data_IF_586302765121
#
_entry.id   IF_586302765121
#
_cell.length_a   1.000
_cell.length_b   1.000
_cell.length_c   1.000
_cell.angle_alpha   90.00
_cell.angle_beta   90.00
_cell.angle_gamma   90.00
#
_symmetry.space_group_name_H-M   'P 1'
#
loop_
_entity.id
_entity.type
_entity.pdbx_description
1 polymer ?
#
# COMPACT_ATOMS: atom_id res chain seq x y z
N UNK A 1 23.60 19.28 -14.72
CA UNK A 1 24.01 19.68 -13.00
C UNK A 1 24.74 18.07 -12.77
N UNK A 2 25.79 18.27 -12.13
CA UNK A 2 26.02 16.86 -11.89
C UNK A 2 26.55 16.47 -9.55
N UNK A 3 24.95 17.35 -9.42
CA UNK A 3 24.99 16.83 -8.11
C UNK A 3 24.81 15.66 -7.61
N UNK A 4 25.40 14.78 -6.74
CA UNK A 4 24.82 13.54 -6.03
C UNK A 4 23.46 13.63 -5.31
N UNK A 5 22.77 14.81 -4.83
CA UNK A 5 21.45 14.84 -4.46
C UNK A 5 20.43 15.84 -5.52
N UNK A 6 19.77 15.36 -5.28
CA UNK A 6 18.71 16.35 -6.24
C UNK A 6 16.78 16.53 -5.32
N UNK A 7 16.63 17.71 -5.13
CA UNK A 7 15.47 18.33 -4.44
C UNK A 7 14.83 19.15 -5.46
N UNK A 8 13.28 18.30 -6.00
CA UNK A 8 12.73 18.75 -6.71
C UNK A 8 11.16 18.92 -5.51
N UNK A 9 10.32 19.38 -5.88
CA UNK A 9 8.98 19.97 -5.28
C UNK A 9 8.51 18.64 -4.72
N UNK A 10 8.55 17.48 -5.90
CA UNK A 10 7.74 16.50 -5.90
C UNK A 10 8.53 15.72 -3.86
N UNK A 11 10.23 15.66 -3.94
CA UNK A 11 10.79 15.44 -3.42
C UNK A 11 10.65 15.94 -1.97
N UNK A 12 10.61 17.11 -2.00
CA UNK A 12 10.10 18.31 -0.96
C UNK A 12 8.74 17.65 -0.48
N UNK A 13 7.87 17.63 -0.72
CA UNK A 13 6.56 16.95 -0.34
C UNK A 13 6.74 15.83 -0.06
N UNK A 14 7.20 14.35 -0.28
CA UNK A 14 7.68 13.28 -0.12
C UNK A 14 8.73 13.41 1.82
N UNK A 15 9.71 14.41 1.47
CA UNK A 15 10.46 14.64 2.77
C UNK A 15 9.78 15.27 3.73
N UNK A 16 8.48 16.27 3.70
CA UNK A 16 7.54 16.76 4.46
C UNK A 16 6.84 15.37 4.78
N UNK A 17 6.07 14.46 4.18
CA UNK A 17 5.43 13.88 4.76
C UNK A 17 6.21 12.41 5.78
N UNK A 18 7.80 12.23 4.97
CA UNK A 18 8.69 11.48 5.97
C UNK A 18 9.03 12.22 7.32
N UNK A 19 9.23 13.33 7.74
CA UNK A 19 9.42 14.40 8.63
C UNK A 19 8.03 13.97 9.47
N UNK A 20 6.55 14.25 9.01
CA UNK A 20 5.73 13.95 9.98
C UNK A 20 5.68 12.81 10.51
N UNK A 21 5.58 11.53 9.54
CA UNK A 21 5.34 10.39 10.72
C UNK A 21 6.53 10.03 11.35
N UNK A 22 8.07 10.37 10.80
CA UNK A 22 8.94 9.92 11.50
C UNK A 22 8.52 10.93 12.68
N UNK A 23 8.19 12.26 12.99
CA UNK A 23 8.23 12.51 14.40
C UNK A 23 7.03 11.75 14.86
N UNK A 24 6.02 12.01 14.63
CA UNK A 24 4.81 11.03 15.18
C UNK A 24 4.83 9.42 15.81
N UNK A 25 5.62 8.99 14.74
CA UNK A 25 6.37 7.37 15.21
C UNK A 25 7.41 7.34 16.20
N UNK A 26 8.27 8.15 16.65
CA UNK A 26 9.07 8.38 17.52
C UNK A 26 8.82 9.09 18.56
N UNK A 27 7.92 9.88 18.58
CA UNK A 27 7.13 10.17 19.55
C UNK A 27 6.47 9.43 20.34
N UNK A 28 5.60 8.55 19.77
CA UNK A 28 4.47 7.46 19.97
C UNK A 28 5.87 6.52 20.68
N UNK A 29 6.72 6.00 20.05
CA UNK A 29 7.21 4.83 20.72
C UNK A 29 8.35 5.51 21.65
N UNK A 30 8.78 6.35 21.79
CA UNK A 30 9.34 6.96 23.15
C UNK A 30 8.22 6.45 24.42
N UNK A 31 7.20 7.32 24.44
CA UNK A 31 6.15 6.77 25.39
C UNK A 31 5.38 5.64 25.55
N UNK A 32 5.50 4.60 24.36
CA UNK A 32 5.32 3.29 24.26
C UNK A 32 6.34 2.04 24.90
N UNK A 33 7.42 2.53 24.60
CA UNK A 33 8.71 2.26 25.47
C UNK A 33 9.31 2.59 26.80
N UNK A 34 8.44 3.62 27.26
CA UNK A 34 9.02 3.43 28.69
C UNK A 34 9.83 2.96 29.74
N UNK A 35 9.29 1.55 30.00
CA UNK A 35 9.46 0.71 30.72
C UNK A 35 10.56 -0.42 30.28
N UNK A 36 10.62 -0.30 28.75
CA UNK A 36 11.53 -1.06 28.23
C UNK A 36 12.96 -0.66 28.16
N UNK A 37 14.38 -1.47 29.12
CA UNK A 37 15.03 -1.63 28.64
C UNK A 37 16.28 -1.76 27.55
N UNK A 38 15.05 -2.03 26.53
CA UNK A 38 15.90 -1.96 25.02
C UNK A 38 15.59 -0.89 24.11
N UNK A 39 14.49 0.08 25.49
CA UNK A 39 14.34 1.91 24.04
C UNK A 39 15.08 2.10 23.24
N UNK A 40 16.28 2.52 23.83
CA UNK A 40 17.33 2.78 23.09
C UNK A 40 17.98 2.15 21.91
N UNK A 41 18.09 0.87 21.83
CA UNK A 41 18.57 0.32 21.15
C UNK A 41 16.60 0.15 19.60
N UNK A 42 15.83 0.46 19.82
CA UNK A 42 14.68 0.78 19.21
C UNK A 42 14.85 1.85 18.59
N UNK A 43 15.15 2.94 19.15
CA UNK A 43 14.68 4.59 18.50
C UNK A 43 15.93 4.57 17.92
N UNK A 44 17.43 4.16 18.14
CA UNK A 44 18.35 4.08 17.17
C UNK A 44 18.24 3.34 15.86
N UNK A 45 17.72 2.35 15.77
CA UNK A 45 16.97 1.49 14.55
C UNK A 45 16.33 2.36 14.14
N UNK A 46 15.22 2.83 14.45
CA UNK A 46 14.04 4.12 13.98
C UNK A 46 14.68 4.90 13.24
N UNK A 47 15.71 5.48 14.31
CA UNK A 47 16.35 7.09 13.09
C UNK A 47 17.19 6.51 12.23
N UNK A 48 17.73 5.32 12.18
CA UNK A 48 18.80 5.06 11.28
C UNK A 48 17.74 4.61 10.19
N UNK A 49 16.55 3.99 10.29
CA UNK A 49 15.68 3.25 8.64
C UNK A 49 14.66 4.71 8.81
N UNK A 50 14.40 5.94 9.10
CA UNK A 50 14.30 7.13 8.53
C UNK A 50 15.16 7.85 8.18
N UNK A 51 16.55 8.14 8.52
CA UNK A 51 17.66 8.52 7.75
C UNK A 51 17.68 7.86 6.46
N UNK A 52 17.88 6.50 6.27
CA UNK A 52 17.70 5.76 4.99
C UNK A 52 16.77 5.89 4.10
N UNK A 53 15.78 6.14 4.98
CA UNK A 53 14.40 6.25 3.93
C UNK A 53 14.47 7.46 3.10
N UNK A 54 15.20 8.92 3.88
CA UNK A 54 15.45 10.08 3.69
C UNK A 54 16.63 10.27 2.75
N UNK A 55 17.25 9.78 2.60
CA UNK A 55 18.54 9.56 1.38
C UNK A 55 17.91 8.63 0.69
N UNK A 56 17.15 7.68 0.15
CA UNK A 56 16.59 7.61 -0.71
C UNK A 56 15.95 8.34 -1.52
N UNK A 57 15.41 9.05 -0.84
CA UNK A 57 14.26 10.37 -1.73
C UNK A 57 15.29 11.14 -2.10
N UNK A 58 16.30 12.02 -1.59
CA UNK A 58 17.02 13.23 -2.25
C UNK A 58 18.25 12.90 -3.13
N UNK A 59 18.37 11.17 -3.12
CA UNK A 59 19.30 10.24 -4.06
C UNK A 59 19.01 11.25 -5.76
N UNK A 60 19.92 11.50 -6.24
CA UNK A 60 19.80 11.62 -7.67
C UNK A 60 21.08 10.56 -8.11
N UNK A 61 21.81 9.76 -8.05
CA UNK A 61 22.72 8.93 -8.15
C UNK A 61 22.36 7.62 -8.01
N UNK A 62 22.24 6.99 -9.18
CA UNK A 62 21.19 5.58 -9.22
C UNK A 62 22.19 4.41 -8.27
N UNK A 63 23.57 4.23 -7.58
CA UNK A 63 24.52 3.39 -7.01
C UNK A 63 23.91 4.17 -5.29
N UNK A 64 24.05 5.47 -4.87
CA UNK A 64 23.24 5.42 -3.79
C UNK A 64 22.28 5.58 -3.36
N UNK A 65 21.26 5.68 -4.58
CA UNK A 65 19.55 5.37 -4.22
C UNK A 65 19.94 3.81 -3.73
N UNK A 66 20.58 3.14 -4.51
CA UNK A 66 20.91 1.45 -4.30
C UNK A 66 21.42 0.67 -2.73
N UNK A 67 21.87 1.83 -2.73
CA UNK A 67 22.81 1.49 -1.46
C UNK A 67 21.88 2.25 -0.06
N UNK A 68 21.21 3.48 -0.08
CA UNK A 68 20.33 3.81 0.48
C UNK A 68 19.27 2.69 0.72
N UNK A 69 19.05 2.41 -0.17
CA UNK A 69 17.88 1.33 -0.38
C UNK A 69 18.20 0.13 0.12
N UNK A 70 18.73 -0.56 -0.09
CA UNK A 70 19.68 -1.86 0.62
C UNK A 70 19.84 -1.47 2.27
N UNK A 71 19.93 -0.25 2.69
CA UNK A 71 20.35 0.43 4.10
C UNK A 71 18.58 0.46 4.69
N UNK A 72 17.97 0.73 4.19
CA UNK A 72 16.03 1.22 4.78
C UNK A 72 15.78 -0.51 5.14
N UNK A 73 16.23 -1.58 4.12
CA UNK A 73 15.78 -2.97 4.03
C UNK A 73 16.50 -3.73 5.25
N UNK A 74 17.76 -3.02 5.74
CA UNK A 74 18.94 -3.96 6.77
C UNK A 74 18.42 -3.23 8.10
N UNK A 75 18.26 -1.97 8.05
CA UNK A 75 17.77 -1.51 9.40
C UNK A 75 16.62 -1.89 10.27
N UNK A 76 15.41 -1.95 8.93
CA UNK A 76 13.65 -1.99 9.27
C UNK A 76 13.95 -4.14 9.50
N UNK A 77 14.80 -4.60 9.36
CA UNK A 77 15.22 -6.20 9.76
C UNK A 77 15.15 -6.18 11.24
N UNK A 78 16.27 -5.24 11.67
CA UNK A 78 16.22 -4.80 13.12
C UNK A 78 15.42 -4.59 14.00
N UNK A 79 14.33 -3.54 13.44
CA UNK A 79 13.65 -3.37 13.98
C UNK A 79 11.85 -4.30 13.92
N UNK A 80 12.03 -5.31 12.99
CA UNK A 80 11.28 -6.67 13.42
C UNK A 80 11.91 -7.39 14.13
N UNK A 81 12.95 -7.79 14.12
CA UNK A 81 14.26 -8.17 15.40
C UNK A 81 13.73 -7.86 16.65
N UNK A 82 13.01 -6.92 17.17
CA UNK A 82 12.88 -6.08 18.32
C UNK A 82 12.97 -7.46 19.34
N UNK A 83 11.64 -8.56 19.60
CA UNK A 83 11.75 -9.31 20.19
C UNK A 83 12.51 -10.75 19.20
N UNK A 84 13.86 -10.80 19.58
CA UNK A 84 14.49 -11.81 18.78
C UNK A 84 14.10 -13.16 19.09
N UNK A 85 13.36 -13.64 20.40
CA UNK A 85 13.22 -14.79 20.70
C UNK A 85 11.58 -15.57 20.46
N UNK A 86 11.40 -14.20 19.41
CA UNK A 86 9.59 -14.73 19.16
C UNK A 86 9.97 -15.86 17.39
N UNK A 87 9.52 -17.17 17.65
CA UNK A 87 9.71 -17.32 16.52
C UNK A 87 8.84 -17.13 15.38
N UNK A 88 7.95 -16.54 15.50
CA UNK A 88 7.01 -15.95 14.66
C UNK A 88 7.63 -14.54 13.97
N UNK A 89 8.38 -13.90 14.80
CA UNK A 89 9.33 -12.65 14.43
C UNK A 89 10.40 -12.84 13.87
N UNK A 90 11.51 -14.46 13.96
CA UNK A 90 12.31 -14.85 13.04
C UNK A 90 11.78 -15.42 11.56
N UNK A 91 10.51 -16.19 11.59
CA UNK A 91 10.20 -16.50 10.53
C UNK A 91 9.89 -15.38 9.57
N UNK A 92 9.49 -13.96 10.12
CA UNK A 92 8.84 -13.13 9.03
C UNK A 92 9.88 -12.21 8.71
N UNK A 93 10.87 -11.91 9.67
CA UNK A 93 12.31 -11.15 9.37
C UNK A 93 13.02 -12.44 7.99
N UNK A 94 13.30 -13.58 8.43
CA UNK A 94 13.69 -14.06 7.33
C UNK A 94 13.30 -13.83 6.10
N UNK A 95 11.83 -14.18 5.69
CA UNK A 95 10.74 -14.32 4.69
C UNK A 95 11.41 -12.83 4.21
N UNK A 96 11.04 -11.68 5.16
CA UNK A 96 11.28 -10.37 4.35
C UNK A 96 12.62 -10.04 3.81
N UNK A 97 13.83 -10.68 4.78
CA UNK A 97 15.04 -10.74 3.93
C UNK A 97 15.37 -10.80 2.98
N UNK A 98 15.00 -12.47 2.69
CA UNK A 98 15.05 -12.98 1.13
C UNK A 98 13.88 -11.90 0.19
N UNK A 99 12.88 -11.78 0.24
CA UNK A 99 12.46 -11.26 -0.61
C UNK A 99 13.17 -9.88 -1.01
N UNK A 100 13.47 -9.07 0.62
CA UNK A 100 14.14 -7.90 -0.14
C UNK A 100 16.11 -8.16 -0.55
N UNK A 101 16.26 -9.00 -0.25
CA UNK A 101 17.84 -9.33 -1.08
C UNK A 101 17.53 -9.51 -2.82
N UNK A 102 16.43 -10.30 -2.82
CA UNK A 102 15.78 -10.66 -4.58
C UNK A 102 15.75 -9.41 -4.92
N UNK A 103 14.67 -8.48 -4.66
CA UNK A 103 13.91 -7.10 -5.27
C UNK A 103 15.23 -6.30 -5.30
N UNK A 104 16.97 -6.28 -4.25
CA UNK A 104 17.36 -5.22 -4.24
C UNK A 104 18.48 -5.84 -5.40
N UNK A 105 18.44 -6.86 -5.78
CA UNK A 105 19.51 -7.79 -7.23
C UNK A 105 18.92 -6.94 -8.40
N UNK A 106 17.18 -7.29 -8.44
CA UNK A 106 16.71 -6.89 -9.44
C UNK A 106 16.74 -5.73 -9.50
N UNK A 107 16.93 -4.46 -8.62
CA UNK A 107 16.83 -3.20 -9.05
C UNK A 107 18.32 -2.62 -9.41
N UNK A 108 19.74 -3.41 -8.94
CA UNK A 108 20.74 -2.80 -8.94
C UNK A 108 20.92 -3.41 -10.84
N UNK A 109 20.03 -4.88 -11.05
CA UNK A 109 20.20 -5.06 -12.62
C UNK A 109 19.42 -3.71 -13.22
N UNK A 110 18.19 -3.28 -12.88
CA UNK A 110 17.83 -2.24 -13.65
C UNK A 110 18.58 -1.03 -13.70
N UNK A 111 19.21 -1.04 -12.36
CA UNK A 111 20.12 0.32 -12.60
C UNK A 111 21.40 0.54 -13.27
N UNK A 112 21.80 -1.06 -13.63
CA UNK A 112 22.78 -1.25 -14.47
C UNK A 112 22.83 -1.18 -15.98
N UNK A 113 21.05 -1.86 -16.36
CA UNK A 113 20.67 -1.57 -17.73
C UNK A 113 20.43 0.11 -18.25
N UNK A 114 19.90 0.52 -17.09
CA UNK A 114 20.04 2.40 -17.61
C UNK A 114 21.30 2.74 -17.38
N UNK A 115 22.20 2.22 -16.67
CA UNK A 115 23.48 3.13 -17.18
C UNK A 115 24.11 2.81 -18.23
N UNK A 116 23.94 1.50 -18.90
CA UNK A 116 24.68 0.85 -20.31
C UNK A 116 23.52 1.56 -21.32
N UNK A 117 22.48 2.31 -21.32
CA UNK A 117 21.37 3.14 -21.63
C UNK A 117 21.64 4.29 -22.15
N UNK A 118 22.31 5.21 -21.02
CA UNK A 118 22.45 6.41 -21.35
C UNK A 118 23.46 6.69 -20.90
N UNK A 119 24.65 6.33 -20.27
CA UNK A 119 26.53 6.35 -19.69
C UNK A 119 25.98 7.81 -18.82
N UNK A 120 25.25 7.71 -18.47
CA UNK A 120 25.18 8.17 -17.09
C UNK A 120 24.78 7.64 -15.69
N UNK A 121 25.08 7.93 -14.67
CA UNK A 121 24.35 7.23 -13.43
C UNK A 121 23.41 8.28 -12.81
N UNK A 122 23.35 9.15 -13.30
CA UNK A 122 22.46 10.45 -12.66
C UNK A 122 21.09 9.93 -13.11
N UNK A 123 20.16 10.27 -12.00
CA UNK A 123 18.38 9.85 -12.44
C UNK A 123 17.76 10.95 -13.15
N UNK A 124 18.13 12.23 -12.96
CA UNK A 124 17.46 13.74 -13.41
C UNK A 124 18.04 13.11 -14.76
N UNK A 125 19.17 13.21 -15.53
CA UNK A 125 19.33 13.01 -16.98
C UNK A 125 18.91 12.14 -17.26
N UNK A 126 19.02 10.67 -17.00
CA UNK A 126 17.95 9.31 -17.44
C UNK A 126 16.60 9.61 -17.65
N UNK A 127 16.29 10.31 -16.44
CA UNK A 127 14.47 10.90 -16.67
C UNK A 127 14.25 11.98 -17.91
N UNK A 128 15.24 12.74 -18.37
CA UNK A 128 15.21 13.84 -19.48
C UNK A 128 15.69 12.85 -20.94
N UNK A 129 16.21 11.98 -20.50
CA UNK A 129 16.80 11.22 -22.05
C UNK A 129 15.80 9.83 -22.73
N UNK A 130 15.37 9.54 -21.32
CA UNK A 130 14.28 8.60 -21.65
C UNK A 130 13.79 8.61 -23.45
N UNK A 131 12.93 9.90 -23.65
CA UNK A 131 12.39 9.74 -25.38
C UNK A 131 13.26 9.65 -26.18
N UNK A 132 14.23 9.68 -26.15
CA UNK A 132 14.96 9.61 -27.35
C UNK A 132 15.81 8.12 -27.11
N UNK A 133 15.75 7.47 -26.54
CA UNK A 133 16.29 5.82 -26.47
C UNK A 133 14.84 5.02 -26.29
N UNK A 134 13.45 5.14 -26.39
CA UNK A 134 12.10 4.97 -26.20
C UNK A 134 12.08 3.13 -26.60
N UNK A 135 12.53 2.96 -27.64
CA UNK A 135 12.89 1.55 -28.47
C UNK A 135 14.15 0.65 -27.98
N UNK A 136 14.73 1.25 -27.24
CA UNK A 136 16.39 -0.18 -26.72
C UNK A 136 15.55 -0.83 -25.82
N UNK A 137 16.33 -1.86 -26.21
CA UNK A 137 15.48 -3.18 -25.30
C UNK A 137 16.13 -3.52 -23.78
N UNK A 138 17.26 -2.29 -23.69
CA UNK A 138 17.64 -2.54 -22.29
C UNK A 138 16.32 -1.53 -21.72
N UNK A 139 16.17 -0.09 -22.04
CA UNK A 139 15.52 0.31 -21.55
C UNK A 139 14.18 -0.83 -20.81
N UNK A 140 13.45 -1.41 -21.88
CA UNK A 140 12.42 -2.01 -21.54
C UNK A 140 12.80 -2.90 -20.50
N UNK A 141 13.86 -3.73 -20.48
CA UNK A 141 14.13 -4.32 -19.63
C UNK A 141 14.40 -3.91 -18.20
N UNK A 142 14.69 -2.45 -18.20
CA UNK A 142 14.88 -1.73 -17.11
C UNK A 142 13.25 -1.28 -16.61
N UNK A 143 12.56 -0.89 -17.34
CA UNK A 143 11.01 -0.84 -16.89
C UNK A 143 10.27 -2.09 -16.54
N UNK A 144 10.80 -3.07 -16.75
CA UNK A 144 9.88 -4.34 -16.43
C UNK A 144 10.84 -5.21 -15.03
N UNK A 145 11.92 -4.86 -15.09
CA UNK A 145 12.64 -4.97 -13.90
C UNK A 145 12.20 -4.06 -12.64
N UNK A 146 12.17 -2.73 -12.89
CA UNK A 146 11.58 -1.64 -11.64
C UNK A 146 10.17 -2.58 -11.29
N UNK A 147 9.09 -2.42 -12.57
CA UNK A 147 7.81 -3.00 -12.17
C UNK A 147 8.22 -4.43 -11.19
N UNK A 148 8.84 -5.58 -11.44
CA UNK A 148 8.97 -6.60 -10.24
C UNK A 148 9.22 -5.97 -8.90
N UNK A 149 10.47 -5.55 -8.97
CA UNK A 149 10.99 -4.52 -7.64
C UNK A 149 9.61 -4.22 -7.19
N UNK A 150 9.08 -3.01 -7.65
CA UNK A 150 8.02 -2.52 -7.14
C UNK A 150 6.86 -3.58 -6.65
N UNK A 151 6.42 -4.54 -7.51
CA UNK A 151 5.21 -5.64 -6.87
C UNK A 151 5.56 -6.32 -5.51
N UNK A 152 7.30 -6.51 -5.44
CA UNK A 152 7.80 -7.43 -3.91
C UNK A 152 7.98 -6.42 -3.08
N UNK A 153 7.93 -4.93 -3.30
CA UNK A 153 8.48 -3.91 -2.40
C UNK A 153 7.06 -2.87 -1.89
N UNK A 154 5.75 -3.42 -2.68
CA UNK A 154 4.48 -3.30 -2.49
C UNK A 154 3.93 -4.33 -1.88
N UNK A 155 4.16 -5.31 -1.63
CA UNK A 155 3.80 -6.92 -1.13
C UNK A 155 2.47 -7.32 -2.00
N UNK A 156 2.70 -7.34 -3.29
CA UNK A 156 1.88 -7.77 -4.11
C UNK A 156 1.44 -9.57 -4.31
N UNK A 157 0.72 -9.66 -4.45
CA UNK A 157 0.70 -11.45 -4.76
C UNK A 157 1.48 -11.51 -5.45
N UNK A 158 1.98 -12.94 -5.58
CA UNK A 158 1.86 -14.16 -4.26
C UNK A 158 3.16 -13.24 -3.20
N UNK A 159 3.88 -12.23 -3.54
CA UNK A 159 4.74 -12.46 -2.63
C UNK A 159 4.58 -11.84 -1.05
N UNK A 160 3.34 -11.38 -1.40
CA UNK A 160 2.86 -10.43 0.12
C UNK A 160 2.98 -11.04 0.83
N UNK A 161 3.24 -11.91 1.18
CA UNK A 161 3.73 -12.41 2.86
C UNK A 161 3.99 -12.24 3.85
N UNK A 162 5.70 -11.25 3.22
CA UNK A 162 6.40 -10.69 3.99
C UNK A 162 5.82 -9.35 4.48
N UNK A 163 4.59 -8.66 4.33
CA UNK A 163 4.23 -7.75 5.02
C UNK A 163 3.12 -8.13 5.78
N UNK A 164 2.36 -9.09 5.44
CA UNK A 164 1.31 -10.03 6.48
C UNK A 164 1.75 -10.08 7.75
N UNK A 165 2.95 -11.00 7.61
CA UNK A 165 3.24 -11.68 8.77
C UNK A 165 4.50 -10.59 9.76
N UNK A 166 4.96 -9.86 9.68
CA UNK A 166 5.52 -8.82 9.85
C UNK A 166 4.61 -7.84 11.38
N UNK A 167 3.43 -8.03 11.42
CA UNK A 167 1.97 -8.01 12.34
C UNK A 167 2.52 -8.11 13.80
N UNK A 168 3.74 -9.06 13.85
CA UNK A 168 4.20 -9.75 15.01
C UNK A 168 5.50 -8.84 15.39
N UNK A 169 5.57 -7.87 14.71
CA UNK A 169 6.43 -6.89 15.08
C UNK A 169 6.15 -5.55 16.27
N UNK A 170 5.93 -4.72 16.81
CA UNK A 170 5.76 -3.80 17.88
C UNK A 170 4.84 -2.96 16.78
N UNK A 171 3.55 -2.17 17.61
CA UNK A 171 2.94 -1.63 17.16
C UNK A 171 3.74 -0.39 16.24
N UNK A 172 4.57 0.40 16.52
CA UNK A 172 5.12 1.83 16.33
C UNK A 172 5.81 1.01 14.64
N UNK A 173 6.39 -0.27 14.29
CA UNK A 173 7.23 -0.69 13.60
C UNK A 173 6.23 -0.87 12.45
N UNK A 174 4.89 -1.88 13.06
CA UNK A 174 3.89 -1.67 11.89
C UNK A 174 3.20 -0.42 11.49
N UNK A 175 3.06 0.62 12.18
CA UNK A 175 3.19 1.80 11.50
C UNK A 175 3.96 2.75 10.29
N UNK A 176 5.20 2.49 10.89
CA UNK A 176 6.02 3.04 9.60
C UNK A 176 6.05 1.94 8.58
N UNK A 177 6.16 0.35 8.81
CA UNK A 177 6.11 0.19 7.61
C UNK A 177 4.89 0.09 6.47
N UNK A 178 3.68 0.50 7.30
CA UNK A 178 2.42 0.12 6.35
C UNK A 178 2.05 1.56 5.90
N UNK A 179 2.63 2.76 6.59
CA UNK A 179 2.64 4.06 6.42
C UNK A 179 3.67 4.65 5.22
N UNK A 180 4.78 3.94 5.52
CA UNK A 180 5.91 4.88 5.19
C UNK A 180 6.34 3.68 3.89
N UNK A 181 7.18 2.96 4.93
CA UNK A 181 8.21 2.09 4.25
C UNK A 181 7.80 0.95 3.01
N UNK A 182 6.37 0.43 2.97
CA UNK A 182 5.71 0.17 1.82
C UNK A 182 5.43 0.77 0.41
N UNK A 183 5.20 2.12 0.64
CA UNK A 183 5.27 3.08 -0.34
C UNK A 183 6.48 3.41 -1.12
N UNK A 184 7.19 3.06 -0.77
CA UNK A 184 8.96 2.93 -1.36
C UNK A 184 8.66 2.40 -2.74
N UNK A 185 7.85 1.45 -2.85
CA UNK A 185 7.43 0.97 -4.38
C UNK A 185 6.93 1.44 -5.22
N UNK A 186 5.85 2.13 -4.75
CA UNK A 186 5.24 3.78 -5.72
C UNK A 186 5.85 4.40 -5.74
N UNK A 187 6.50 5.27 -5.04
CA UNK A 187 7.86 6.19 -4.62
C UNK A 187 8.70 6.21 -6.17
N UNK A 188 9.34 4.80 -5.58
CA UNK A 188 10.32 4.11 -7.07
C UNK A 188 9.81 4.38 -8.29
N UNK A 189 8.47 3.64 -8.57
CA UNK A 189 7.88 3.77 -9.96
C UNK A 189 7.52 5.78 -10.18
N UNK A 190 6.67 6.67 -9.64
CA UNK A 190 7.42 7.91 -9.37
C UNK A 190 8.16 8.41 -9.79
N UNK A 191 9.26 7.92 -9.55
CA UNK A 191 10.37 8.72 -9.99
C UNK A 191 11.24 8.27 -11.36
N UNK A 192 10.93 6.98 -11.70
CA UNK A 192 11.08 6.47 -13.07
C UNK A 192 10.08 6.82 -13.77
N UNK A 193 8.96 6.91 -13.61
CA UNK A 193 7.98 7.32 -14.30
C UNK A 193 7.86 7.19 -16.02
N UNK A 194 8.47 8.32 -16.05
CA UNK A 194 9.29 8.20 -17.91
C UNK A 194 9.91 6.86 -18.11
N UNK A 195 10.61 6.22 -17.68
CA UNK A 195 11.59 5.02 -17.81
C UNK A 195 10.24 4.04 -18.01
N UNK A 196 8.80 3.80 -17.08
CA UNK A 196 8.01 3.11 -16.77
C UNK A 196 7.67 3.21 -18.00
N UNK A 197 6.71 4.74 -18.41
CA UNK A 197 5.65 4.57 -19.64
C UNK A 197 6.26 4.50 -21.02
N UNK A 198 7.68 4.14 -21.25
CA UNK A 198 8.35 3.76 -22.03
C UNK A 198 7.98 1.83 -22.54
N UNK A 199 7.32 1.67 -21.42
CA UNK A 199 7.34 0.12 -21.86
C UNK A 199 5.67 -0.64 -21.52
N UNK A 200 5.16 -0.35 -22.23
CA UNK A 200 3.88 -1.16 -22.10
C UNK A 200 3.66 -2.73 -21.89
N UNK A 201 4.87 -3.65 -21.87
CA UNK A 201 4.69 -4.91 -21.01
C UNK A 201 5.04 -4.42 -19.87
N UNK A 202 6.02 -3.53 -19.10
CA UNK A 202 5.81 -3.19 -17.70
C UNK A 202 5.08 -2.76 -16.93
N UNK A 203 4.04 -1.85 -17.63
CA UNK A 203 2.92 -1.57 -17.65
C UNK A 203 1.43 -2.38 -17.00
N UNK A 204 1.59 -3.22 -18.11
CA UNK A 204 0.60 -4.51 -18.17
C UNK A 204 1.43 -5.24 -17.25
N UNK A 205 2.38 -6.13 -16.60
CA UNK A 205 2.52 -6.32 -15.52
C UNK A 205 1.99 -5.89 -14.82
N UNK A 206 1.83 -4.86 -13.99
CA UNK A 206 1.54 -4.08 -13.13
C UNK A 206 0.05 -4.19 -13.11
N UNK A 207 -0.68 -3.65 -14.46
CA UNK A 207 -1.71 -3.75 -13.76
C UNK A 207 -2.66 -5.26 -13.84
N UNK A 208 -1.85 -6.30 -14.27
CA UNK A 208 -2.29 -7.68 -13.81
C UNK A 208 -2.16 -8.41 -12.64
N UNK A 209 -1.12 -7.90 -12.06
CA UNK A 209 -0.55 -8.40 -10.48
C UNK A 209 -0.80 -7.50 -9.77
N UNK A 210 -0.68 -6.37 -9.90
CA UNK A 210 -1.12 -5.48 -8.55
C UNK A 210 -2.85 -5.16 -8.86
N UNK A 211 -3.56 -5.34 -9.97
CA UNK A 211 -4.77 -5.50 -9.89
C UNK A 211 -5.42 -6.21 -9.66
N UNK A 212 -5.12 -7.47 -9.94
CA UNK A 212 -5.72 -8.94 -9.22
C UNK A 212 -5.37 -8.73 -7.76
N UNK A 213 -4.26 -8.05 -7.26
CA UNK A 213 -3.76 -8.17 -5.88
C UNK A 213 -4.61 -7.35 -4.99
N UNK A 214 -5.07 -6.13 -5.18
CA UNK A 214 -6.36 -5.12 -4.60
C UNK A 214 -7.32 -6.12 -4.68
N UNK A 215 -7.93 -6.49 -5.68
CA UNK A 215 -9.09 -7.31 -5.74
C UNK A 215 -9.12 -8.23 -4.42
N UNK A 216 -7.82 -9.41 -4.30
CA UNK A 216 -7.98 -10.22 -3.78
C UNK A 216 -7.38 -9.98 -1.90
N UNK A 217 -6.52 -8.95 -2.08
CA UNK A 217 -6.24 -8.48 -0.82
C UNK A 217 -7.26 -7.43 -0.01
N UNK A 218 -8.04 -7.02 -0.82
CA UNK A 218 -9.07 -6.06 -0.26
C UNK A 218 -10.61 -7.04 -0.05
N UNK A 219 -10.66 -8.29 -0.67
CA UNK A 219 -11.47 -9.63 -0.18
C UNK A 219 -11.52 -9.98 0.88
N UNK A 220 -9.83 -10.11 1.34
CA UNK A 220 -9.42 -11.00 2.29
C UNK A 220 -9.44 -9.95 3.39
N UNK A 221 -9.13 -9.03 3.75
CA UNK A 221 -9.23 -7.90 4.81
C UNK A 221 -10.62 -7.72 5.15
N UNK A 222 -11.39 -7.74 4.15
CA UNK A 222 -12.94 -8.18 4.63
C UNK A 222 -13.33 -8.90 5.88
N UNK A 223 -12.72 -10.29 5.48
CA UNK A 223 -13.55 -11.39 6.09
C UNK A 223 -12.10 -11.67 7.15
N UNK A 224 -11.06 -10.95 7.60
CA UNK A 224 -9.93 -11.43 9.02
C UNK A 224 -10.91 -10.35 9.89
N UNK A 225 -10.29 -11.34 11.23
CA UNK A 225 -10.83 -10.47 12.23
C UNK A 225 -9.92 -10.27 13.15
N UNK A 226 -8.75 -10.32 13.29
CA UNK A 226 -7.38 -9.95 14.08
C UNK A 226 -7.79 -8.25 13.23
N UNK A 227 -7.51 -6.95 13.69
CA UNK A 227 -7.33 -6.00 13.12
C UNK A 227 -5.96 -5.61 12.41
N UNK A 228 -5.18 -5.68 13.48
CA UNK A 228 -3.92 -5.66 12.49
C UNK A 228 -3.56 -6.09 11.52
N UNK A 229 -3.67 -7.17 11.44
CA UNK A 229 -3.74 -8.64 9.95
C UNK A 229 -4.89 -7.75 8.92
N UNK A 230 -5.99 -7.84 8.81
CA UNK A 230 -6.84 -6.85 8.48
C UNK A 230 -6.35 -5.22 7.71
N UNK A 231 -5.41 -4.93 8.50
CA UNK A 231 -5.03 -3.51 7.85
C UNK A 231 -3.90 -3.65 7.40
N UNK A 232 -3.30 -5.10 7.23
CA UNK A 232 -2.00 -5.39 6.65
C UNK A 232 -2.69 -5.67 4.87
N UNK A 233 -3.97 -6.79 5.25
CA UNK A 233 -4.01 -7.14 4.47
C UNK A 233 -4.48 -5.71 3.13
N UNK A 234 -5.06 -5.00 4.08
CA UNK A 234 -5.62 -3.50 3.24
C UNK A 234 -4.96 -2.86 2.74
N UNK A 235 -3.32 -3.15 3.82
CA UNK A 235 -2.22 -1.97 2.95
C UNK A 235 -1.51 -2.67 1.47
N UNK A 236 -1.67 -4.37 1.47
CA UNK A 236 -1.45 -4.86 0.23
C UNK A 236 -2.87 -4.43 -0.68
N UNK A 237 -3.65 -4.38 -0.34
CA UNK A 237 -4.89 -3.85 -1.69
C UNK A 237 -4.50 -2.03 -2.03
N UNK A 238 -4.54 -1.74 -1.08
CA UNK A 238 -4.15 -0.21 -1.28
C UNK A 238 -2.82 0.33 -2.10
N UNK A 239 -1.43 -0.43 -2.37
CA UNK A 239 -0.31 -0.12 -2.64
C UNK A 239 -0.64 -0.99 -4.11
N UNK A 240 -1.46 -2.46 -3.96
CA UNK A 240 -2.14 -2.45 -5.24
C UNK A 240 -2.23 -1.25 -6.24
N UNK A 241 -3.70 -1.23 -5.68
CA UNK A 241 -4.05 0.32 -6.29
C UNK A 241 -3.31 1.48 -6.72
N UNK A 242 -2.07 1.88 -5.70
CA UNK A 242 -1.48 2.89 -6.19
C UNK A 242 -0.38 2.72 -7.03
N UNK A 243 -0.14 0.94 -7.50
CA UNK A 243 0.56 0.70 -8.62
C UNK A 243 -0.11 0.50 -9.89
N UNK A 244 -1.30 0.44 -9.67
CA UNK A 244 -2.07 0.74 -11.12
C UNK A 244 -2.91 1.75 -11.87
N UNK A 245 -2.66 2.76 -10.47
CA UNK A 245 -3.00 4.42 -10.60
C UNK A 245 -1.30 4.76 -11.41
N UNK A 246 -0.40 4.57 -11.29
CA UNK A 246 1.07 4.77 -11.75
C UNK A 246 0.83 4.23 -13.51
N UNK A 247 0.76 3.07 -13.45
CA UNK A 247 0.67 1.96 -13.93
C UNK A 247 -0.33 2.29 -15.70
N UNK A 248 -1.41 3.20 -15.05
CA UNK A 248 -2.39 3.95 -16.07
C UNK A 248 -2.03 5.27 -16.25
N UNK A 249 -1.05 6.01 -15.53
CA UNK A 249 -0.58 7.12 -16.01
C UNK A 249 -1.37 7.86 -15.52
N UNK A 250 -1.81 7.46 -14.22
CA UNK A 250 -2.85 8.53 -13.04
C UNK A 250 -1.88 9.00 -11.63
N UNK A 251 -0.50 10.03 -12.57
CA UNK A 251 0.82 10.22 -11.56
C UNK A 251 0.63 10.81 -10.26
N UNK A 252 -0.68 11.89 -10.18
CA UNK A 252 -1.20 12.74 -9.44
C UNK A 252 -2.02 12.19 -8.46
N UNK A 253 -2.85 11.24 -8.98
CA UNK A 253 -4.27 10.31 -8.29
C UNK A 253 -3.22 9.41 -7.25
N UNK A 254 -1.68 8.85 -8.07
CA UNK A 254 -1.29 7.97 -7.26
C UNK A 254 -0.74 8.70 -6.08
N UNK A 255 -0.31 9.98 -6.52
CA UNK A 255 0.58 10.63 -5.31
C UNK A 255 -0.40 11.06 -4.26
N UNK A 256 -1.56 11.27 -4.52
CA UNK A 256 -2.48 11.65 -3.34
C UNK A 256 -2.91 10.54 -2.66
N UNK A 257 -3.20 9.75 -3.62
CA UNK A 257 -3.43 8.23 -3.06
C UNK A 257 -2.48 8.13 -1.80
N UNK A 258 -1.02 8.24 -2.17
CA UNK A 258 0.00 8.00 -0.82
C UNK A 258 -0.34 8.71 -0.36
N UNK A 259 0.18 9.98 -0.26
CA UNK A 259 -0.12 10.94 1.11
C UNK A 259 -1.47 10.55 1.90
N UNK A 260 -3.07 10.20 1.41
CA UNK A 260 -3.82 9.55 2.17
C UNK A 260 -3.58 8.48 2.89
N UNK A 261 -3.21 7.50 2.15
CA UNK A 261 -2.68 5.91 2.75
C UNK A 261 -1.37 6.78 3.93
N UNK A 262 -0.57 7.14 3.81
CA UNK A 262 0.53 7.33 4.50
C UNK A 262 -0.32 7.55 5.77
N UNK A 263 -1.27 8.88 6.27
CA UNK A 263 -1.96 9.46 7.74
C UNK A 263 -3.12 8.30 7.71
N UNK A 264 -3.44 7.98 7.09
CA UNK A 264 -4.55 6.73 6.87
C UNK A 264 -4.20 5.75 7.80
N UNK A 265 -3.11 5.25 7.27
CA UNK A 265 -2.45 3.85 7.89
C UNK A 265 -1.65 4.13 9.33
N UNK A 266 -0.53 4.98 9.54
CA UNK A 266 -0.26 5.58 10.44
C UNK A 266 -0.83 6.01 11.39
N UNK A 267 -2.53 6.50 11.16
CA UNK A 267 -3.20 6.37 12.54
C UNK A 267 -4.01 4.90 13.02
N UNK A 268 -4.41 4.93 11.86
CA UNK A 268 -5.18 3.64 11.84
C UNK A 268 -4.40 2.24 12.71
N UNK A 269 -2.88 1.88 12.66
CA UNK A 269 -2.30 1.36 13.39
C UNK A 269 -1.78 1.70 14.76
N UNK A 270 -1.16 2.70 14.75
CA UNK A 270 -1.04 3.97 16.19
C UNK A 270 -2.26 4.02 17.33
N UNK A 271 -3.73 3.51 16.79
CA UNK A 271 -4.97 4.18 17.64
C UNK A 271 -5.62 2.54 17.46
N UNK A 272 -4.97 1.13 16.77
CA UNK A 272 -5.42 -0.07 17.10
C UNK A 272 -5.52 -0.92 18.37
N UNK A 273 -4.90 -0.21 19.19
CA UNK A 273 -5.16 -0.79 20.90
C UNK A 273 -6.66 0.09 20.97
N UNK A 274 -7.21 0.62 20.39
CA UNK A 274 -8.59 1.62 21.03
C UNK A 274 -10.02 1.05 20.45
N UNK A 275 -9.26 -0.04 19.09
CA UNK A 275 -10.38 -0.52 18.08
C UNK A 275 -11.65 -1.61 19.48
N UNK A 276 -11.28 -2.37 20.07
CA UNK A 276 -12.18 -2.70 21.12
C UNK A 276 -13.43 -1.74 21.38
N UNK A 277 -12.81 -0.53 21.79
CA UNK A 277 -13.76 0.43 22.49
C UNK A 277 -14.70 0.98 21.60
N UNK A 278 -14.12 1.07 19.61
CA UNK A 278 -15.04 1.49 18.92
C UNK A 278 -15.99 0.17 18.66
N UNK A 279 -15.51 -0.93 18.76
CA UNK A 279 -16.58 -2.39 18.78
C UNK A 279 -17.67 -2.01 19.22
N UNK A 280 -16.95 -1.95 20.81
CA UNK A 280 -17.95 -2.30 21.71
C UNK A 280 -19.43 -0.68 21.52
N UNK A 281 -18.32 0.26 21.44
CA UNK A 281 -19.31 1.78 21.05
C UNK A 281 -20.67 1.39 19.78
N UNK A 282 -20.21 0.89 18.89
CA UNK A 282 -20.69 0.43 17.26
C UNK A 282 -21.88 -0.71 17.55
N UNK A 283 -21.47 -1.77 18.62
CA UNK A 283 -22.04 -2.37 18.34
C UNK A 283 -23.78 -2.27 19.70
N UNK A 284 -23.31 -1.61 20.98
CA UNK A 284 -24.39 -0.83 21.71
C UNK A 284 -25.23 0.70 20.76
N UNK A 285 -24.39 0.95 19.76
CA UNK A 285 -25.31 1.79 18.77
C UNK A 285 -26.48 0.94 17.63
N UNK A 286 -26.04 0.07 17.95
CA UNK A 286 -27.33 -0.76 16.91
C UNK A 286 -26.93 -1.09 15.74
N UNK A 287 -27.20 -2.28 14.99
CA UNK A 287 -26.68 -2.43 13.33
C UNK A 287 -27.80 -2.42 12.57
N UNK A 288 -28.50 -1.71 11.92
CA UNK A 288 -29.39 -2.04 10.74
C UNK A 288 -28.70 -2.25 9.22
N UNK A 289 -29.17 -3.17 9.27
CA UNK A 289 -28.54 -3.93 7.85
C UNK A 289 -29.13 -3.08 6.50
N UNK A 290 -28.52 -2.44 5.18
CA UNK A 290 -29.31 -1.62 4.52
C UNK A 290 -30.26 -2.97 3.53
N UNK A 291 -31.28 -2.07 3.41
CA UNK A 291 -32.04 -2.46 2.15
C UNK A 291 -31.85 -2.22 0.80
N UNK A 292 -32.12 -2.72 -0.35
CA UNK A 292 -31.88 -2.47 -1.65
C UNK A 292 -32.18 -1.10 -1.63
N UNK A 293 -33.41 -0.22 -1.25
CA UNK A 293 -33.53 0.74 -1.49
C UNK A 293 -32.30 2.03 -1.46
N UNK A 294 -31.68 1.69 -0.05
CA UNK A 294 -31.08 2.12 0.60
C UNK A 294 -29.72 2.37 -0.34
N UNK A 295 -29.13 1.07 -1.07
CA UNK A 295 -28.50 1.13 -2.03
C UNK A 295 -28.81 2.04 -2.94
N UNK A 296 -29.89 1.39 -4.03
CA UNK A 296 -30.08 2.40 -5.40
C UNK A 296 -30.00 3.62 -4.73
N UNK A 297 -30.65 4.52 -3.59
CA UNK A 297 -30.42 6.10 -3.25
C UNK A 297 -28.70 6.50 -2.91
N UNK A 298 -28.45 5.51 -2.29
CA UNK A 298 -26.84 5.55 -2.14
C UNK A 298 -26.52 5.92 -3.85
N UNK A 299 -26.34 5.03 -4.50
CA UNK A 299 -26.01 5.23 -5.75
C UNK A 299 -26.37 6.10 -6.61
N UNK A 300 -27.60 6.87 -6.57
CA UNK A 300 -28.08 7.63 -7.30
C UNK A 300 -27.25 9.53 -6.90
N UNK A 301 -27.43 9.08 -5.54
CA UNK A 301 -27.16 10.73 -4.92
C UNK A 301 -25.43 10.96 -5.20
N UNK A 302 -24.81 9.49 -5.02
CA UNK A 302 -23.15 10.33 -5.47
C UNK A 302 -22.91 9.83 -6.49
N UNK A 303 -23.55 9.13 -7.76
CA UNK A 303 -23.68 9.59 -9.18
C UNK A 303 -24.20 11.08 -9.84
N UNK A 304 -25.06 11.78 -8.91
CA UNK A 304 -25.40 13.37 -9.41
C UNK A 304 -24.18 14.04 -8.78
N UNK A 305 -23.60 13.42 -7.78
CA UNK A 305 -22.43 14.47 -7.14
C UNK A 305 -21.54 14.36 -8.15
N UNK A 306 -21.14 13.56 -8.36
CA UNK A 306 -19.65 13.02 -9.44
C UNK A 306 -20.06 13.36 -10.62
N UNK A 307 -21.35 13.65 -11.62
CA UNK A 307 -21.43 14.11 -12.78
C UNK A 307 -21.69 15.85 -12.51
N UNK A 308 -21.80 16.30 -11.67
CA UNK A 308 -21.64 17.23 -11.10
C UNK A 308 -20.62 18.27 -10.92
N UNK A 309 -19.79 17.37 -10.10
CA UNK A 309 -18.10 17.59 -9.97
C UNK A 309 -17.60 17.45 -11.06
N UNK A 310 -17.86 16.06 -12.07
CA UNK A 310 -17.02 15.84 -13.45
C UNK A 310 -17.44 17.12 -14.45
N UNK A 311 -18.58 17.89 -14.52
CA UNK A 311 -18.80 19.25 -15.02
C UNK A 311 -18.05 20.04 -15.23
N UNK A 312 -18.16 20.68 -13.51
CA UNK A 312 -17.51 21.64 -13.09
C UNK A 312 -15.82 21.86 -13.14
N UNK A 313 -15.26 20.70 -12.42
CA UNK A 313 -13.67 19.96 -12.26
C UNK A 313 -13.39 19.46 -13.40
N UNK A 314 -14.22 18.52 -14.72
CA UNK A 314 -13.50 17.78 -15.40
C UNK A 314 -12.34 16.63 -14.22
N UNK A 315 -13.34 16.15 -13.88
CA UNK A 315 -12.85 15.46 -12.90
C UNK A 315 -11.84 14.22 -12.94
N UNK A 316 -12.33 13.39 -13.45
CA UNK A 316 -11.31 11.66 -14.22
C UNK A 316 -11.86 11.85 -15.45
N UNK A 317 -10.65 11.36 -16.23
CA UNK A 317 -10.58 11.09 -17.47
C UNK A 317 -10.75 9.56 -17.47
N UNK A 318 -10.32 8.79 -16.35
CA UNK A 318 -10.40 7.16 -16.42
C UNK A 318 -11.82 6.66 -15.80
N UNK A 319 -12.17 5.93 -16.16
CA UNK A 319 -13.44 4.97 -16.29
C UNK A 319 -12.85 4.35 -14.70
N UNK A 320 -12.17 3.58 -14.59
CA UNK A 320 -11.99 3.08 -13.92
C UNK A 320 -11.86 3.68 -12.32
N UNK A 321 -11.36 5.31 -12.06
CA UNK A 321 -10.56 6.30 -11.50
C UNK A 321 -12.49 6.45 -10.35
N UNK A 322 -13.03 6.81 -12.08
CA UNK A 322 -14.89 7.30 -12.05
C UNK A 322 -15.35 6.30 -11.20
N UNK A 323 -15.55 5.29 -11.54
CA UNK A 323 -16.20 3.70 -10.37
C UNK A 323 -15.49 3.91 -9.37
N UNK A 324 -14.68 3.53 -9.43
CA UNK A 324 -14.05 3.41 -7.96
C UNK A 324 -14.44 4.96 -6.77
N UNK A 325 -14.37 5.91 -7.10
CA UNK A 325 -14.73 7.03 -6.56
C UNK A 325 -16.41 7.00 -6.14
N UNK A 326 -17.32 6.81 -7.52
CA UNK A 326 -18.39 6.48 -6.60
C UNK A 326 -18.69 5.55 -6.41
N UNK A 327 -18.28 4.15 -6.08
CA UNK A 327 -18.69 3.26 -5.09
C UNK A 327 -17.67 4.03 -4.05
N UNK A 328 -17.24 4.56 -3.56
CA UNK A 328 -16.04 5.22 -2.24
C UNK A 328 -17.39 5.71 -1.41
N UNK A 329 -17.93 7.22 -2.77
CA UNK A 329 -18.92 7.78 -2.38
C UNK A 329 -20.33 7.30 -1.44
N UNK A 330 -21.15 5.88 -2.27
CA UNK A 330 -21.71 5.47 -2.30
C UNK A 330 -21.81 5.10 -0.78
N UNK A 331 -20.71 4.12 -0.40
CA UNK A 331 -20.20 3.53 0.64
C UNK A 331 -20.28 4.57 1.94
N UNK A 332 -20.02 5.85 1.52
CA UNK A 332 -20.10 6.79 2.45
C UNK A 332 -21.11 7.16 2.89
N UNK A 333 -22.37 7.84 1.89
CA UNK A 333 -23.59 7.63 2.12
C UNK A 333 -24.40 7.19 2.87
N UNK A 334 -24.60 5.81 2.46
CA UNK A 334 -25.24 4.72 2.72
C UNK A 334 -25.21 4.34 3.90
N UNK A 335 -24.38 4.70 5.09
CA UNK A 335 -25.20 4.61 6.90
C UNK A 335 -25.88 5.89 6.93
N UNK A 336 -25.81 6.64 6.66
CA UNK A 336 -27.08 8.03 6.89
C UNK A 336 -28.75 7.76 5.75
N UNK A 337 -28.36 6.95 4.82
CA UNK A 337 -29.51 6.65 4.28
C UNK A 337 -30.20 5.85 4.26
N UNK A 338 -29.32 4.27 5.51
CA UNK A 338 -30.21 3.51 6.21
C UNK A 338 -30.68 4.09 7.23
N UNK A 339 -30.27 4.90 7.81
CA UNK A 339 -30.96 5.23 9.08
C UNK A 339 -31.88 6.52 8.98
N UNK A 340 -32.17 6.88 8.01
CA UNK A 340 -32.73 7.98 7.32
C UNK A 340 -34.43 7.43 7.91
N UNK A 341 -34.49 6.18 7.61
CA UNK A 341 -35.91 5.80 8.20
C UNK A 341 -36.53 5.79 9.59
N UNK A 342 -35.50 6.35 10.61
CA UNK A 342 -34.97 6.06 11.85
C UNK A 342 -34.59 7.99 12.40
N UNK A 343 -34.05 8.72 11.70
CA UNK A 343 -32.94 10.06 11.60
C UNK A 343 -33.22 10.80 11.58
N UNK A 344 -33.20 12.15 11.51
CA UNK A 344 -33.86 13.38 11.14
C UNK A 344 -32.85 13.93 10.09
N UNK A 345 -33.77 14.40 9.18
CA UNK A 345 -32.67 15.21 7.70
C UNK A 345 -31.75 16.27 7.81
N UNK A 346 -31.49 16.56 8.90
CA UNK A 346 -30.14 17.12 9.45
C UNK A 346 -28.96 16.29 8.97
N UNK A 347 -28.64 15.05 9.35
CA UNK A 347 -28.14 13.95 9.33
C UNK A 347 -27.55 13.50 8.16
N UNK A 348 -28.34 13.60 7.07
CA UNK A 348 -28.24 13.10 5.67
C UNK A 348 -27.56 14.36 5.15
N UNK A 349 -28.09 15.78 5.49
CA UNK A 349 -27.67 16.63 4.99
C UNK A 349 -26.17 16.99 5.31
N UNK A 350 -25.52 16.86 6.81
CA UNK A 350 -24.57 16.85 7.17
C UNK A 350 -23.47 15.85 6.07
N UNK A 351 -23.98 14.42 5.75
CA UNK A 351 -23.27 14.12 5.25
C UNK A 351 -22.76 13.57 3.60
N UNK A 352 -24.22 14.60 3.15
CA UNK A 352 -23.96 14.63 1.64
C UNK A 352 -23.33 16.47 1.65
N UNK A 353 -22.90 17.05 2.62
CA UNK A 353 -22.24 18.27 2.36
C UNK A 353 -20.29 17.51 2.42
N UNK A 354 -20.42 16.92 3.61
CA UNK A 354 -18.76 16.26 4.05
C UNK A 354 -18.66 15.50 2.68
N UNK A 355 -19.44 14.60 2.02
CA UNK A 355 -18.89 13.83 0.79
C UNK A 355 -18.88 14.87 -0.01
N UNK A 356 -19.42 16.08 -0.14
CA UNK A 356 -19.58 17.23 -1.85
C UNK A 356 -17.84 17.79 -1.27
N UNK A 357 -17.83 17.86 0.23
CA UNK A 357 -16.34 18.64 0.38
C UNK A 357 -15.03 17.92 0.54
N UNK A 358 -15.10 16.65 0.77
CA UNK A 358 -13.76 15.44 0.23
C UNK A 358 -13.91 15.66 -1.18
N UNK A 359 -15.25 15.42 -1.91
CA UNK A 359 -14.72 15.10 -3.67
C UNK A 359 -14.05 16.77 -3.58
N UNK A 360 -14.47 17.57 -3.41
CA UNK A 360 -14.11 18.85 -4.22
C UNK A 360 -12.34 19.15 -3.36
N UNK A 361 -12.27 18.63 -2.70
CA UNK A 361 -10.63 18.93 -2.06
C UNK A 361 -9.96 17.56 -3.03
N UNK A 362 -10.68 16.83 -3.28
CA UNK A 362 -9.70 15.63 -4.08
C UNK A 362 -9.89 15.89 -4.98
N UNK A 363 -10.86 16.73 -6.02
CA UNK A 363 -10.01 16.59 -7.39
C UNK A 363 -9.49 18.41 -7.28
N UNK A 364 -9.40 19.27 -6.00
CA UNK A 364 -8.81 20.17 -6.30
C UNK A 364 -7.04 20.07 -5.89
N UNK A 365 -6.89 18.95 -5.30
CA UNK A 365 -5.59 18.70 -4.54
C UNK A 365 -5.02 17.83 -6.18
N UNK A 366 -5.90 17.02 -7.14
CA UNK A 366 -5.53 16.29 -8.06
C UNK A 366 -4.79 17.10 -9.40
N UNK A 367 -5.54 18.68 -9.42
CA UNK A 367 -5.30 19.11 -10.51
C UNK A 367 -3.84 20.20 -9.93
N UNK A 368 -4.14 20.63 -8.69
CA UNK A 368 -2.84 21.21 -7.92
C UNK A 368 -1.62 20.09 -8.28
N UNK A 369 -1.66 18.99 -7.99
CA UNK A 369 -0.83 17.91 -8.57
C UNK A 369 -0.07 17.83 -9.41
N UNK A 370 -1.27 17.95 -10.34
CA UNK A 370 -1.26 17.53 -12.19
C UNK A 370 -0.01 18.92 -12.61
N UNK A 371 -0.15 20.17 -12.35
CA UNK A 371 0.58 21.04 -12.15
C UNK A 371 2.19 20.65 -12.10
N UNK A 372 2.17 20.30 -11.03
CA UNK A 372 3.78 20.02 -10.48
C UNK A 372 4.50 18.41 -10.97
N UNK A 373 3.52 17.77 -11.35
CA UNK A 373 4.19 16.32 -12.11
C UNK A 373 4.28 16.34 -13.72
N UNK A 374 3.67 17.37 -14.38
CA UNK A 374 4.25 17.96 -15.67
C UNK A 374 3.60 16.41 -17.13
N UNK A 375 3.69 15.39 -16.80
CA UNK A 375 3.79 13.91 -17.66
C UNK A 375 2.38 13.92 -17.68
N UNK A 376 2.14 14.16 -19.59
CA UNK A 376 1.09 13.48 -20.01
C UNK A 376 1.34 12.21 -20.73
N UNK A 377 0.87 10.99 -20.08
CA UNK A 377 0.44 9.75 -20.63
C UNK A 377 -0.85 9.54 -21.13
N UNK A 378 -0.61 8.93 -22.75
CA UNK A 378 -2.15 8.53 -22.87
C UNK A 378 -3.18 7.70 -22.39
N UNK A 379 -3.84 7.49 -21.97
CA UNK A 379 -4.81 6.36 -21.34
C UNK A 379 -4.81 5.31 -22.06
N UNK A 380 -4.36 4.23 -21.65
CA UNK A 380 -4.74 2.90 -22.30
C UNK A 380 -6.01 2.55 -22.13
N UNK A 381 -7.28 2.82 -22.93
CA UNK A 381 -8.55 2.30 -22.32
C UNK A 381 -8.59 0.77 -22.70
N UNK A 382 -8.12 -0.44 -22.75
CA UNK A 382 -8.12 -1.50 -22.53
C UNK A 382 -7.61 -1.62 -21.25
N UNK A 383 -6.59 -1.54 -20.56
CA UNK A 383 -5.82 -1.67 -19.27
C UNK A 383 -7.44 -0.93 -18.33
N UNK A 384 -8.07 0.31 -19.12
CA UNK A 384 -8.34 1.35 -17.81
C UNK A 384 -10.11 0.83 -17.70
N UNK A 385 -10.43 -0.03 -18.78
CA UNK A 385 -11.71 -1.34 -18.97
C UNK A 385 -11.27 -2.16 -18.04
N UNK A 386 -10.18 -2.54 -18.30
CA UNK A 386 -10.13 -4.00 -17.38
C UNK A 386 -10.01 -3.67 -15.82
N UNK A 387 -9.56 -2.60 -15.39
CA UNK A 387 -8.90 -1.83 -14.09
C UNK A 387 -10.69 -1.49 -13.53
N UNK A 388 -11.21 -0.59 -14.65
CA UNK A 388 -12.78 -1.19 -13.91
C UNK A 388 -13.41 -2.30 -13.59
N UNK A 389 -13.88 -2.91 -14.14
CA UNK A 389 -13.79 -4.45 -14.19
C UNK A 389 -13.55 -5.14 -12.83
N UNK A 390 -12.28 -4.94 -12.73
CA UNK A 390 -11.65 -5.57 -11.08
C UNK A 390 -12.47 -4.72 -9.87
N UNK A 391 -12.37 -3.52 -10.09
CA UNK A 391 -13.44 -2.52 -9.26
C UNK A 391 -14.62 -3.09 -8.71
N UNK A 392 -15.55 -3.17 -9.89
CA UNK A 392 -16.52 -3.29 -10.12
C UNK A 392 -17.10 -5.11 -9.33
N UNK A 393 -16.36 -6.16 -9.87
CA UNK A 393 -15.56 -7.17 -8.92
C UNK A 393 -15.40 -7.34 -7.59
N UNK A 394 -14.62 -6.22 -6.97
CA UNK A 394 -14.25 -6.06 -5.26
C UNK A 394 -15.59 -5.91 -5.21
N UNK A 395 -16.35 -4.24 -5.40
CA UNK A 395 -17.32 -4.28 -4.45
C UNK A 395 -18.68 -5.26 -4.61
N UNK A 396 -19.14 -5.80 -5.98
CA UNK A 396 -19.69 -6.56 -5.73
C UNK A 396 -19.46 -8.05 -5.02
N UNK A 397 -18.39 -8.56 -4.67
CA UNK A 397 -17.84 -9.46 -4.18
C UNK A 397 -17.80 -9.16 -2.61
N UNK A 398 -17.43 -7.99 -1.81
CA UNK A 398 -17.26 -7.46 -1.02
C UNK A 398 -18.88 -7.38 -0.20
N UNK A 399 -19.77 -6.91 -0.89
CA UNK A 399 -21.20 -6.99 -0.76
C UNK A 399 -21.93 -8.04 -0.51
N UNK A 400 -21.69 -9.26 -1.69
CA UNK A 400 -22.08 -10.50 -1.33
C UNK A 400 -21.64 -11.25 0.26
N UNK A 401 -19.80 -11.07 0.53
CA UNK A 401 -19.28 -11.35 1.94
C UNK A 401 -20.19 -10.61 3.19
N UNK A 402 -20.46 -9.14 2.98
CA UNK A 402 -20.87 -8.66 3.97
C UNK A 402 -22.60 -8.55 4.23
N UNK A 403 -23.48 -9.19 3.00
CA UNK A 403 -24.79 -8.94 3.19
C UNK A 403 -25.66 -10.66 2.89
N UNK A 404 -24.73 -11.03 2.60
CA UNK A 404 -25.26 -12.28 1.99
C UNK A 404 -24.57 -13.70 2.30
N UNK A 405 -24.43 -13.75 4.31
CA UNK A 405 -23.04 -14.33 4.37
C UNK A 405 -24.06 -16.19 4.41
N UNK A 406 -25.56 -16.73 4.22
CA UNK A 406 -25.55 -17.52 4.43
C UNK A 406 -25.62 -18.22 2.80
N UNK A 407 -25.95 -18.10 1.74
CA UNK A 407 -25.77 -18.08 0.66
C UNK A 407 -24.37 -19.50 0.60
N UNK A 408 -24.70 -20.20 0.02
CA UNK A 408 -23.56 -20.96 -0.09
C UNK A 408 -22.22 -21.11 -0.83
N UNK A 409 -22.38 -20.37 -2.27
CA UNK A 409 -21.13 -20.04 -2.20
C UNK A 409 -20.50 -18.59 -1.89
N UNK A 410 -21.04 -17.97 -0.97
CA UNK A 410 -20.34 -16.84 -0.31
C UNK A 410 -19.97 -17.14 0.80
N UNK A 411 -20.55 -18.62 1.58
CA UNK A 411 -19.93 -19.12 2.88
C UNK A 411 -18.30 -19.68 2.46
N UNK A 412 -18.25 -20.65 1.39
CA UNK A 412 -16.96 -21.34 0.54
C UNK A 412 -16.20 -19.70 0.45
N UNK A 413 -16.40 -19.36 -0.35
CA UNK A 413 -15.36 -18.24 -0.77
C UNK A 413 -14.99 -17.71 0.50
N UNK A 414 -16.06 -17.40 1.42
CA UNK A 414 -15.54 -16.79 2.82
C UNK A 414 -14.55 -17.45 3.86
N UNK A 415 -14.68 -18.55 3.72
CA UNK A 415 -13.93 -19.48 4.35
C UNK A 415 -12.53 -19.82 3.22
N UNK A 416 -12.30 -19.61 1.83
CA UNK A 416 -11.21 -19.23 1.19
C UNK A 416 -10.83 -18.24 1.48
N UNK A 417 -11.02 -17.09 2.00
CA UNK A 417 -10.85 -15.61 1.79
C UNK A 417 -10.00 -15.29 3.08
N UNK A 418 -11.08 -16.16 4.05
CA UNK A 418 -10.15 -15.97 5.22
C UNK A 418 -9.05 -16.73 6.12
N UNK A 419 -8.71 -17.73 5.27
CA UNK A 419 -7.54 -18.46 5.02
C UNK A 419 -6.50 -17.71 4.49
N UNK A 420 -6.65 -16.99 4.03
CA UNK A 420 -6.11 -15.36 2.85
C UNK A 420 -5.62 -16.41 1.85
N UNK A 421 -6.17 -17.31 1.30
CA UNK A 421 -6.57 -17.66 -0.37
C UNK A 421 -5.28 -19.04 -0.33
N UNK A 422 -4.78 -19.00 1.21
CA UNK A 422 -3.66 -19.77 1.01
C UNK A 422 -2.51 -19.91 0.55
N UNK A 423 -1.94 -18.48 -0.14
CA UNK A 423 -1.18 -18.58 -1.18
C UNK A 423 0.14 -18.01 -0.04
N UNK A 424 -0.14 -17.80 1.29
CA UNK A 424 1.45 -17.65 2.16
C UNK A 424 1.84 -18.62 3.11
N UNK A 425 0.72 -19.87 2.91
CA UNK A 425 1.15 -20.89 3.79
C UNK A 425 2.21 -21.91 2.16
N UNK A 426 2.33 -21.70 1.52
CA UNK A 426 2.28 -22.28 -0.21
C UNK A 426 3.85 -21.86 -0.56
N UNK A 427 3.94 -20.29 -0.01
CA UNK A 427 5.15 -19.62 -0.36
C UNK A 427 6.47 -20.16 0.96
N UNK A 428 5.74 -20.00 2.36
CA UNK A 428 6.25 -20.10 3.18
C UNK A 428 6.54 -21.73 3.40
N UNK A 429 6.34 -22.61 2.83
CA UNK A 429 6.85 -23.87 2.53
C UNK A 429 7.70 -23.76 1.45
N UNK A 430 7.47 -23.84 0.28
CA UNK A 430 9.04 -22.95 -0.60
C UNK A 430 9.73 -22.76 0.18
N UNK A 431 9.90 -21.40 1.01
CA UNK A 431 10.59 -20.54 1.26
C UNK A 431 12.02 -21.27 2.13
N UNK A 432 11.29 -22.47 3.00
CA UNK A 432 11.78 -23.26 4.42
C UNK A 432 11.85 -24.25 3.73
N UNK A 433 12.21 -24.71 2.45
CA UNK A 433 12.03 -25.61 1.66
C UNK A 433 13.82 -25.81 1.16
N UNK A 434 13.60 -24.37 0.80
CA UNK A 434 14.87 -23.98 -0.14
C UNK A 434 15.90 -23.30 0.83
N UNK A 435 15.36 -22.74 1.97
CA UNK A 435 16.36 -21.69 2.64
C UNK A 435 15.98 -21.80 4.04
N UNK A 436 16.01 -22.54 4.81
CA UNK A 436 16.00 -23.06 6.22
C UNK A 436 16.67 -21.85 7.29
N UNK A 437 15.75 -21.16 8.00
CA UNK A 437 16.26 -20.49 8.73
C UNK A 437 16.90 -21.20 9.92
N UNK A 438 18.21 -20.87 10.58
CA UNK A 438 18.82 -21.69 11.30
C UNK A 438 18.63 -21.22 13.08
N UNK A 439 17.89 -19.74 13.13
CA UNK A 439 17.69 -19.45 14.01
C UNK A 439 16.38 -19.56 14.64
N UNK A 440 15.44 -20.21 13.43
CA UNK A 440 14.11 -20.67 13.63
C UNK A 440 14.04 -22.21 14.15
N UNK A 441 15.08 -22.85 13.55
CA UNK A 441 15.08 -24.67 13.84
C UNK A 441 15.60 -24.56 15.25
N UNK A 442 16.98 -23.64 15.65
CA UNK A 442 17.31 -23.31 17.18
C UNK A 442 16.26 -23.27 18.23
N UNK A 443 15.34 -22.00 17.69
CA UNK A 443 14.69 -21.88 18.82
C UNK A 443 13.15 -22.97 18.87
N UNK A 444 12.27 -23.59 17.77
CA UNK A 444 12.09 -24.64 17.86
C UNK A 444 12.43 -25.94 18.63
N UNK A 445 13.35 -25.91 18.38
CA UNK A 445 14.26 -27.43 19.15
C UNK A 445 14.91 -26.77 20.76
N UNK A 446 14.98 -25.36 21.46
CA UNK A 446 14.91 -25.17 22.15
C UNK A 446 13.41 -25.30 23.22
N UNK A 447 12.35 -25.00 22.43
CA UNK A 447 11.01 -24.26 22.85
C UNK A 447 10.22 -26.36 23.14
N UNK A 448 10.87 -27.15 22.45
CA UNK A 448 10.38 -28.50 22.34
C UNK A 448 11.46 -29.55 23.22
N UNK A 449 12.33 -28.59 24.13
CA UNK A 449 13.22 -28.99 24.98
C UNK A 449 12.74 -28.03 26.60
N UNK A 450 11.58 -27.68 26.40
CA UNK A 450 11.32 -26.98 27.87
C UNK A 450 10.62 -28.43 28.30
N UNK A 451 11.55 -29.46 29.76
CA UNK A 451 11.36 -30.48 30.31
C UNK A 451 9.44 -30.79 30.43
N UNK A 452 8.89 -31.62 30.40
CA UNK A 452 7.58 -32.11 31.04
C UNK A 452 7.16 -32.13 32.34
N UNK A 453 8.45 -31.78 33.00
CA UNK A 453 8.18 -31.15 34.27
C UNK A 453 7.54 -30.12 34.91
N UNK A 454 7.41 -29.29 34.33
CA UNK A 454 6.71 -28.18 34.71
C UNK A 454 5.22 -28.21 34.08
N UNK A 455 4.80 -28.71 34.76
CA UNK A 455 2.53 -29.40 34.66
C UNK A 455 1.94 -29.06 35.76
#
# INVERSE_FOLDING_TARGET
MLSVFLVTPLKLMLLGLIAILGFTIVRYSWVAFAGEIDRGRFLRSLAMTICSVILVIISNHLLLFWCAWVSVSLCLNRLILFYPTRPRAQLAAHKKFLLARFSELLLAAAFMLLYVTFDTPYIGDIITQVSLNSHSPELQGAAILLAIVALIKCAQLPVHGWLIQVVEAPTPVSALLHAGIVNLGGILLLFFAPVLASSSIACGVLIVFAGLSTVIAGLVSTTRISIKVKLAWSTSSQMGLMLVEIALGLYEMALLHLFAHSFYKAYSFLNSGNTVNHYLAAKLAGEVKPRVRHWSIALTLSLIMLTFAQWHFAVMTSLAATILVWFALSSLILPSVTRWDRASLPRITITLVFAAALLTLYTSAKHALAQLIGLDTPLNLIADSFVALLFVSLFALSMALQYWPHVGWVKRLFIYLNAGAYLDEWATRLTLKWWPSQSLLELQNAQWQTKPEAK
#
